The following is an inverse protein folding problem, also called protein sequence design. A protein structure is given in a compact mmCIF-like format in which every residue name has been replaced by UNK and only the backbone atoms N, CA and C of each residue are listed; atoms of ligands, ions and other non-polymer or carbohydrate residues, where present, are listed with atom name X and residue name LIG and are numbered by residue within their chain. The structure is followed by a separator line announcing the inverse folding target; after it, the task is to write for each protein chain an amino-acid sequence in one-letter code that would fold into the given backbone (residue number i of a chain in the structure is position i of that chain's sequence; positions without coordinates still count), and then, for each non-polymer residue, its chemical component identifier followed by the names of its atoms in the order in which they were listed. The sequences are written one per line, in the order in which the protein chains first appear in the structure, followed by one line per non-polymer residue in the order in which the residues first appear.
data_IF_213391228124
#
_entry.id   IF_213391228124
#
_cell.length_a   1.000
_cell.length_b   1.000
_cell.length_c   1.000
_cell.angle_alpha   90.00
_cell.angle_beta   90.00
_cell.angle_gamma   90.00
#
_symmetry.space_group_name_H-M   'P 1'
#
loop_
_entity.id
_entity.type
_entity.pdbx_description
1 polymer ?
#
# COMPACT_ATOMS: atom_id res chain seq x y z
N UNK A 1 -28.11 -19.61 8.57
CA UNK A 1 -27.24 -20.02 7.54
C UNK A 1 -27.12 -18.60 7.58
N UNK A 2 -26.20 -17.27 8.17
CA UNK A 2 -26.21 -16.04 7.73
C UNK A 2 -25.46 -15.92 6.60
N UNK A 3 -25.96 -15.44 5.18
CA UNK A 3 -25.35 -14.97 3.63
C UNK A 3 -23.89 -14.02 4.78
N UNK A 4 -22.83 -14.25 4.93
CA UNK A 4 -21.76 -13.22 5.00
C UNK A 4 -21.90 -12.93 3.24
N UNK A 5 -22.32 -11.70 3.45
CA UNK A 5 -22.10 -10.81 1.96
C UNK A 5 -20.46 -10.81 2.32
N UNK A 6 -19.53 -11.42 1.23
CA UNK A 6 -18.12 -10.97 0.97
C UNK A 6 -17.78 -9.92 0.34
N UNK A 7 -18.20 -8.54 1.37
CA UNK A 7 -18.20 -7.48 1.18
C UNK A 7 -16.65 -6.91 1.03
N UNK A 8 -15.96 -6.42 0.06
CA UNK A 8 -14.46 -6.53 -0.06
C UNK A 8 -14.21 -5.30 1.34
N UNK A 9 -13.54 -5.46 2.30
CA UNK A 9 -13.50 -3.86 2.97
C UNK A 9 -12.22 -3.48 2.81
N UNK A 10 -12.45 -2.00 2.77
CA UNK A 10 -11.50 -0.81 2.22
C UNK A 10 -10.08 -0.79 2.82
N UNK A 11 -9.15 -0.74 2.55
CA UNK A 11 -8.00 -0.58 3.43
C UNK A 11 -7.34 0.68 2.66
N UNK A 12 -7.07 1.60 4.02
CA UNK A 12 -5.93 2.64 3.53
C UNK A 12 -4.76 2.88 3.88
N UNK A 13 -4.14 2.74 2.85
CA UNK A 13 -2.86 2.32 2.54
C UNK A 13 -2.16 3.61 2.60
N UNK A 14 -1.25 4.00 3.71
CA UNK A 14 -0.03 5.20 4.39
C UNK A 14 0.84 5.07 3.39
N UNK A 15 1.68 3.96 3.63
CA UNK A 15 2.82 3.59 3.31
C UNK A 15 2.90 2.42 2.24
N UNK A 16 3.49 2.13 1.23
CA UNK A 16 4.66 0.84 0.39
C UNK A 16 5.82 1.13 0.23
N UNK A 17 6.49 0.10 0.42
CA UNK A 17 7.90 0.50 0.46
C UNK A 17 8.56 -1.12 -0.08
N UNK A 18 9.19 -0.88 -1.51
CA UNK A 18 10.04 -2.04 -2.03
C UNK A 18 11.45 -1.99 -1.55
N UNK A 19 11.67 -2.86 -0.49
CA UNK A 19 12.99 -3.37 -0.26
C UNK A 19 13.70 -4.35 -0.74
N UNK A 20 14.64 -4.50 -0.85
CA UNK A 20 15.27 -5.99 -1.90
C UNK A 20 15.02 -7.27 -1.16
N UNK A 21 14.58 -7.19 -0.23
CA UNK A 21 13.93 -8.80 0.42
C UNK A 21 12.72 -8.72 0.94
N UNK A 22 11.76 -7.66 0.82
CA UNK A 22 10.72 -7.45 1.32
C UNK A 22 9.77 -6.45 0.80
N UNK A 23 7.90 -6.53 0.53
CA UNK A 23 7.48 -5.54 0.34
C UNK A 23 6.66 -5.21 1.37
N UNK A 24 6.67 -4.17 1.67
CA UNK A 24 5.67 -4.04 3.37
C UNK A 24 5.08 -2.82 3.15
N UNK A 25 3.80 -2.99 4.06
CA UNK A 25 2.44 -2.18 4.19
C UNK A 25 2.40 -1.34 5.12
N UNK A 26 2.44 -0.13 5.36
CA UNK A 26 1.73 0.37 6.12
C UNK A 26 0.19 0.92 6.15
N UNK A 27 -0.71 0.36 7.53
CA UNK A 27 -1.98 0.81 7.32
C UNK A 27 -2.85 0.74 8.64
N UNK A 28 -3.95 0.79 8.40
CA UNK A 28 -4.68 0.82 10.31
C UNK A 28 -4.70 -0.62 10.78
N UNK A 29 -4.63 -0.84 11.86
CA UNK A 29 -4.41 -2.14 12.68
C UNK A 29 -6.15 -2.41 12.69
N UNK A 30 -6.58 -3.25 11.77
CA UNK A 30 -7.78 -3.79 11.23
C UNK A 30 -7.92 -5.19 11.14
N UNK A 31 -6.45 -6.02 10.66
CA UNK A 31 -6.59 -6.95 10.39
C UNK A 31 -5.35 -7.71 10.78
N UNK A 32 -5.43 -9.08 11.22
CA UNK A 32 -4.27 -9.86 11.68
C UNK A 32 -3.43 -10.15 9.87
N UNK A 33 -4.21 -10.59 9.17
CA UNK A 33 -3.86 -10.61 7.58
C UNK A 33 -4.85 -10.44 6.53
N UNK A 34 -4.55 -10.51 5.03
CA UNK A 34 -5.67 -9.99 4.42
C UNK A 34 -4.42 -10.10 2.76
N UNK A 35 -5.51 -10.69 2.18
CA UNK A 35 -5.31 -10.38 0.52
C UNK A 35 -5.33 -9.00 -0.21
N UNK A 36 -4.46 -8.52 -1.14
CA UNK A 36 -4.69 -7.56 -1.89
C UNK A 36 -4.90 -7.84 -3.33
N UNK A 37 -5.60 -7.85 -4.20
CA UNK A 37 -5.72 -8.00 -5.30
C UNK A 37 -4.90 -6.81 -6.29
N UNK A 38 -3.91 -7.72 -7.11
CA UNK A 38 -3.33 -6.62 -7.81
C UNK A 38 -4.07 -6.95 -8.95
N UNK A 39 -4.46 -7.46 -9.95
CA UNK A 39 -5.21 -7.18 -11.08
C UNK A 39 -5.53 -8.34 -11.50
N UNK A 40 -6.80 -8.31 -11.79
CA UNK A 40 -7.70 -9.48 -12.37
C UNK A 40 -6.77 -10.74 -13.30
N UNK A 41 -5.90 -10.21 -13.77
CA UNK A 41 -5.26 -11.32 -14.66
C UNK A 41 -3.43 -11.04 -13.80
N UNK A 42 -3.14 -10.87 -12.69
CA UNK A 42 -2.16 -11.50 -12.37
C UNK A 42 -2.50 -12.08 -11.17
N UNK A 43 -3.59 -11.86 -9.93
CA UNK A 43 -4.09 -12.36 -8.83
C UNK A 43 -3.40 -11.56 -7.42
N UNK A 44 -3.21 -11.93 -6.34
CA UNK A 44 -3.78 -11.50 -5.29
C UNK A 44 -2.16 -11.57 -4.69
N UNK A 45 -1.81 -10.84 -3.70
CA UNK A 45 -0.09 -10.72 -2.53
C UNK A 45 -1.32 -10.99 -1.20
N UNK A 46 -1.03 -12.13 -0.38
CA UNK A 46 -1.00 -12.07 1.29
C UNK A 46 -0.08 -10.92 1.70
N UNK A 47 -0.74 -10.53 2.83
CA UNK A 47 0.27 -9.51 3.90
C UNK A 47 -0.57 -9.75 5.12
N UNK A 48 0.93 -10.18 5.87
CA UNK A 48 0.75 -10.74 6.94
C UNK A 48 1.36 -9.64 8.11
N UNK A 49 0.17 -9.19 9.40
CA UNK A 49 0.86 -8.25 10.43
C UNK A 49 2.30 -8.47 10.65
N UNK A 50 3.43 -7.92 11.12
CA UNK A 50 4.68 -8.02 11.42
C UNK A 50 4.46 -7.39 13.05
N UNK A 51 4.21 -5.83 12.68
CA UNK A 51 3.85 -5.30 14.25
C UNK A 51 3.11 -4.22 13.99
N UNK A 52 2.56 -3.72 15.01
CA UNK A 52 2.19 -2.35 15.16
C UNK A 52 2.94 -1.16 15.07
N UNK A 53 2.50 -0.23 14.71
CA UNK A 53 2.88 1.45 14.55
C UNK A 53 2.41 2.65 14.74
N UNK A 54 2.72 3.42 15.10
CA UNK A 54 2.02 4.74 15.53
C UNK A 54 2.81 6.18 14.55
N UNK A 55 3.28 5.74 13.71
CA UNK A 55 3.82 6.72 12.17
C UNK A 55 3.05 7.79 11.74
N UNK A 56 1.73 6.80 11.38
CA UNK A 56 0.78 7.28 10.72
C UNK A 56 -0.32 7.62 10.95
N UNK A 57 -0.74 7.15 11.79
CA UNK A 57 -2.02 6.73 12.87
C UNK A 57 -1.94 6.01 13.85
N UNK A 58 -2.38 6.57 15.10
CA UNK A 58 -2.06 6.20 16.44
C UNK A 58 -2.54 4.54 16.91
N UNK A 59 -3.22 3.92 15.86
CA UNK A 59 -3.81 2.49 16.06
C UNK A 59 -3.11 2.28 14.42
N UNK A 60 -2.10 2.29 13.66
CA UNK A 60 -1.32 1.52 12.55
C UNK A 60 -0.78 0.05 12.69
N UNK A 61 -0.41 -0.68 12.10
CA UNK A 61 0.24 -1.60 11.48
C UNK A 61 1.37 -1.68 10.52
N UNK A 62 2.38 -2.36 10.62
CA UNK A 62 3.19 -2.60 9.27
C UNK A 62 2.46 -3.96 9.03
N UNK A 63 2.43 -4.44 7.92
CA UNK A 63 2.54 -5.85 7.02
C UNK A 63 3.59 -5.48 6.15
N UNK A 64 3.97 -7.36 6.25
CA UNK A 64 4.53 -8.01 5.40
C UNK A 64 4.09 -9.22 3.93
N UNK A 65 4.76 -8.93 2.62
CA UNK A 65 3.92 -9.72 1.83
C UNK A 65 4.67 -10.89 2.09
N UNK A 66 4.01 -11.90 1.92
CA UNK A 66 4.40 -13.87 2.79
C UNK A 66 4.17 -14.66 1.42
N UNK A 67 2.75 -14.46 0.52
CA UNK A 67 2.66 -15.04 -0.23
C UNK A 67 1.76 -14.43 -1.49
N UNK A 68 2.48 -15.25 -2.87
CA UNK A 68 1.77 -14.69 -4.04
C UNK A 68 0.72 -15.64 -4.83
N UNK A 69 -0.59 -15.54 -5.06
CA UNK A 69 -1.49 -16.42 -5.63
C UNK A 69 -1.87 -16.02 -7.31
N UNK A 70 -1.41 -16.83 -7.91
CA UNK A 70 -2.17 -16.79 -9.38
C UNK A 70 -3.73 -16.51 -9.59
N UNK A 71 -3.95 -15.71 -10.56
CA UNK A 71 -5.52 -15.65 -10.93
C UNK A 71 -6.39 -16.92 -10.79
N UNK A 72 -5.40 -17.90 -11.98
CA UNK A 72 -6.06 -19.65 -11.21
C UNK A 72 -6.12 -20.04 -10.61
N UNK A 73 -5.70 -20.20 -9.60
CA UNK A 73 -6.26 -20.39 -8.25
C UNK A 73 -7.52 -20.12 -7.45
N UNK A 74 -7.87 -20.85 -6.47
CA UNK A 74 -9.39 -20.24 -5.68
C UNK A 74 -8.99 -18.95 -5.07
N UNK A 75 -10.22 -18.39 -5.65
CA UNK A 75 -10.09 -16.96 -5.08
C UNK A 75 -9.52 -16.70 -3.32
N UNK A 76 -8.57 -16.17 -2.64
CA UNK A 76 -8.70 -16.37 -1.12
C UNK A 76 -9.57 -15.40 -0.44
N UNK A 77 -9.35 -15.45 0.99
CA UNK A 77 -9.92 -14.68 1.80
C UNK A 77 -9.71 -14.70 3.22
N UNK A 78 -9.21 -12.86 3.99
CA UNK A 78 -9.95 -12.06 3.40
C UNK A 78 -9.57 -11.37 2.16
N UNK A 79 -10.20 -10.69 1.27
CA UNK A 79 -9.87 -9.93 0.30
C UNK A 79 -10.20 -8.68 0.44
N UNK A 80 -9.17 -7.51 0.87
CA UNK A 80 -9.32 -6.15 0.92
C UNK A 80 -9.12 -5.08 -0.64
N UNK A 81 -9.76 -4.19 -0.55
CA UNK A 81 -9.81 -3.11 -1.49
C UNK A 81 -8.88 -1.99 -1.00
N UNK A 82 -7.81 -1.57 -1.73
CA UNK A 82 -6.62 -0.68 -1.17
C UNK A 82 -7.51 0.68 -1.91
N UNK A 83 -7.49 1.71 -0.77
CA UNK A 83 -7.69 2.97 -1.07
C UNK A 83 -6.20 3.50 -1.38
N UNK A 84 -5.65 3.43 -2.66
CA UNK A 84 -4.42 3.86 -3.26
C UNK A 84 -4.35 5.54 -2.96
N UNK A 85 -3.33 6.11 -3.10
CA UNK A 85 -3.07 7.53 -3.53
C UNK A 85 -2.07 6.75 -4.91
N UNK A 86 -2.62 6.46 -6.02
CA UNK A 86 -1.22 6.05 -7.16
C UNK A 86 -0.82 7.40 -7.21
N UNK A 87 0.57 7.36 -7.04
CA UNK A 87 1.31 8.12 -7.59
C UNK A 87 2.27 7.55 -8.59
N UNK A 88 1.64 8.01 -9.88
CA UNK A 88 3.01 7.48 -11.25
C UNK A 88 4.19 7.65 -10.44
N UNK A 89 5.07 6.51 -11.05
CA UNK A 89 6.60 6.83 -10.61
C UNK A 89 7.09 8.37 -10.72
N UNK A 90 6.29 8.82 -11.86
CA UNK A 90 7.42 10.39 -12.27
C UNK A 90 6.72 11.19 -11.54
N UNK A 91 5.15 11.24 -10.83
CA UNK A 91 4.73 11.76 -10.06
C UNK A 91 5.57 11.88 -8.43
N UNK A 92 5.90 10.73 -8.45
CA UNK A 92 6.52 10.24 -7.14
C UNK A 92 7.50 10.94 -6.76
N UNK A 93 8.77 10.60 -7.79
CA UNK A 93 9.96 11.57 -8.73
C UNK A 93 9.58 12.66 -8.48
N UNK A 94 9.02 13.64 -8.85
CA UNK A 94 8.92 14.99 -8.75
C UNK A 94 8.67 15.79 -7.76
N UNK A 95 7.62 14.74 -6.84
CA UNK A 95 7.64 14.94 -5.22
C UNK A 95 8.36 15.35 -4.44
N UNK A 96 9.60 14.27 -4.45
CA UNK A 96 10.85 14.13 -4.00
C UNK A 96 11.57 14.64 -4.50
N UNK A 97 12.07 15.04 -5.20
CA UNK A 97 12.71 15.92 -6.09
C UNK A 97 12.51 17.59 -6.13
N UNK A 98 11.22 17.73 -5.81
CA UNK A 98 10.72 19.13 -5.15
C UNK A 98 10.90 19.52 -3.63
N UNK A 99 10.23 18.03 -2.91
CA UNK A 99 10.90 18.18 -1.38
C UNK A 99 12.16 18.10 -1.15
N UNK A 100 13.21 17.49 -2.01
CA UNK A 100 14.67 17.73 -2.14
C UNK A 100 14.90 19.15 -2.22
N UNK A 101 14.05 19.87 -3.29
CA UNK A 101 14.77 20.96 -3.40
C UNK A 101 14.08 22.20 -2.82
N UNK A 102 13.44 22.08 -1.75
CA UNK A 102 12.61 22.79 -0.96
C UNK A 102 13.77 22.76 0.33
N UNK A 103 13.88 21.02 0.96
CA UNK A 103 15.21 21.20 1.93
C UNK A 103 16.20 21.82 1.80
N UNK A 104 16.66 21.37 0.61
CA UNK A 104 17.95 22.08 -0.01
C UNK A 104 17.90 23.88 -0.16
N UNK A 105 16.97 24.51 0.12
CA UNK A 105 16.91 25.83 -0.04
C UNK A 105 16.64 26.42 -1.76
N UNK A 106 16.67 25.27 -2.33
CA UNK A 106 16.43 25.90 -3.88
C UNK A 106 15.57 26.16 -4.29
N UNK A 107 15.27 27.79 -4.31
CA UNK A 107 13.61 28.36 -4.44
C UNK A 107 13.84 27.93 -6.13
N UNK A 108 12.58 27.64 -6.60
CA UNK A 108 11.98 27.43 -8.06
C UNK A 108 12.49 29.08 -8.83
N UNK A 109 13.74 28.65 -10.01
CA UNK A 109 14.04 29.64 -10.94
C UNK A 109 12.91 29.90 -11.23
N UNK A 110 12.56 31.58 -11.43
CA UNK A 110 11.55 32.07 -11.89
C UNK A 110 11.46 32.02 -13.52
N UNK A 111 11.09 31.16 -13.86
CA UNK A 111 11.21 31.23 -15.55
C UNK A 111 10.35 32.21 -15.93
N UNK A 112 11.24 33.28 -16.40
CA UNK A 112 10.98 34.00 -17.05
C UNK A 112 10.71 34.02 -18.56
N UNK A 113 9.34 34.45 -19.16
CA UNK A 113 9.27 33.77 -20.89
C UNK A 113 10.02 34.72 -21.58
#
# INVERSE_FOLDING_TARGET
MSNITNEKQNIKIYALVFHKNALTLSTDNIHEDFWLELHETIGWIKFVKHSEESEFVKNGALFVATELRPVSDSVPYPIVEAQCVLWRQREALLSAADTLSFLLGQKRGTMID
#
